data_IF_249049515041
#
_entry.id   IF_249049515041
#
_cell.length_a   1.000
_cell.length_b   1.000
_cell.length_c   1.000
_cell.angle_alpha   90.00
_cell.angle_beta   90.00
_cell.angle_gamma   90.00
#
_symmetry.space_group_name_H-M   'P 1'
#
loop_
_entity.id
_entity.type
_entity.pdbx_description
1 polymer ?
#
# COMPACT_ATOMS: atom_id res chain seq x y z
N UNK A 1 -11.57 7.06 -19.66
CA UNK A 1 -10.97 5.68 -20.06
C UNK A 1 -11.33 5.49 -21.51
N UNK A 2 -10.28 5.38 -22.50
CA UNK A 2 -10.79 5.16 -23.42
C UNK A 2 -11.93 3.55 -23.95
N UNK A 3 -12.42 3.51 -24.90
CA UNK A 3 -13.05 2.59 -25.63
C UNK A 3 -12.14 1.47 -25.46
N UNK A 4 -11.42 1.59 -26.20
CA UNK A 4 -10.37 0.54 -26.68
C UNK A 4 -9.38 -0.15 -25.16
N UNK A 5 -8.79 0.74 -23.87
CA UNK A 5 -8.83 0.24 -22.74
C UNK A 5 -9.51 -0.63 -21.68
N UNK A 6 -11.71 -0.52 -22.07
CA UNK A 6 -12.28 -1.10 -21.41
C UNK A 6 -12.50 -2.71 -22.14
N UNK A 7 -12.43 -2.46 -23.46
CA UNK A 7 -11.92 -3.85 -23.98
C UNK A 7 -11.43 -4.73 -24.17
N UNK A 8 -9.52 -4.11 -23.69
CA UNK A 8 -8.81 -4.98 -23.35
C UNK A 8 -8.63 -5.45 -21.65
N UNK A 9 -9.42 -4.91 -21.05
CA UNK A 9 -9.66 -4.69 -19.81
C UNK A 9 -10.15 -6.42 -19.60
N UNK A 10 -11.31 -6.09 -20.69
CA UNK A 10 -12.15 -7.50 -20.16
C UNK A 10 -11.95 -8.97 -21.06
N UNK A 11 -10.75 -8.37 -21.56
CA UNK A 11 -10.16 -9.73 -22.75
C UNK A 11 -8.87 -10.47 -21.71
N UNK A 12 -8.03 -8.94 -21.20
CA UNK A 12 -7.23 -9.81 -19.68
C UNK A 12 -7.10 -11.30 -19.17
N UNK A 13 -8.37 -11.34 -18.86
CA UNK A 13 -8.50 -12.72 -18.41
C UNK A 13 -8.49 -13.98 -19.24
N UNK A 14 -8.69 -14.00 -20.23
CA UNK A 14 -8.71 -14.67 -21.00
C UNK A 14 -7.16 -15.59 -21.37
N UNK A 15 -6.19 -14.63 -20.98
CA UNK A 15 -4.94 -15.08 -21.83
C UNK A 15 -4.32 -16.07 -20.75
N UNK A 16 -3.21 -16.44 -21.40
CA UNK A 16 -2.40 -17.59 -20.81
C UNK A 16 -1.68 -16.75 -19.37
N UNK A 17 -2.00 -17.90 -18.06
CA UNK A 17 -1.08 -16.79 -16.85
C UNK A 17 0.55 -16.43 -17.88
N UNK A 18 0.98 -17.21 -18.18
CA UNK A 18 2.82 -16.75 -18.73
C UNK A 18 2.29 -16.35 -19.40
N UNK A 19 2.01 -15.69 -20.15
CA UNK A 19 1.63 -14.32 -20.99
C UNK A 19 1.42 -13.17 -19.91
N UNK A 20 0.51 -13.48 -19.01
CA UNK A 20 0.36 -12.16 -17.79
C UNK A 20 1.37 -12.05 -17.25
N UNK A 21 1.87 -13.40 -16.66
CA UNK A 21 3.31 -12.73 -16.15
C UNK A 21 4.33 -11.90 -16.57
N UNK A 22 4.68 -12.23 -17.90
CA UNK A 22 5.62 -11.85 -18.57
C UNK A 22 5.22 -9.63 -18.42
N UNK A 23 3.54 -9.50 -18.57
CA UNK A 23 3.60 -8.00 -17.80
C UNK A 23 3.12 -7.59 -16.33
N UNK A 24 2.98 -8.58 -15.77
CA UNK A 24 2.92 -8.42 -14.41
C UNK A 24 4.33 -8.29 -13.52
N UNK A 25 4.86 -8.73 -14.02
CA UNK A 25 6.30 -8.73 -13.68
C UNK A 25 6.89 -7.68 -12.67
N UNK A 26 7.07 -6.40 -13.50
CA UNK A 26 7.09 -5.07 -13.02
C UNK A 26 6.77 -4.69 -11.91
N UNK A 27 5.63 -5.24 -11.41
CA UNK A 27 4.47 -4.81 -10.76
C UNK A 27 4.58 -5.38 -9.12
N UNK A 28 5.14 -6.61 -9.29
CA UNK A 28 5.67 -7.60 -8.03
C UNK A 28 7.14 -7.85 -7.99
N UNK A 29 8.26 -8.15 -6.67
CA UNK A 29 9.04 -8.50 -6.40
C UNK A 29 9.79 -9.41 -7.43
N UNK A 30 9.04 -10.67 -7.29
CA UNK A 30 8.81 -11.83 -7.48
C UNK A 30 8.16 -12.84 -6.58
N UNK A 31 8.22 -14.30 -6.79
CA UNK A 31 7.45 -15.01 -5.78
C UNK A 31 8.17 -15.62 -4.49
N UNK A 32 9.70 -15.32 -4.14
CA UNK A 32 10.17 -15.54 -3.25
C UNK A 32 10.42 -14.09 -2.14
N UNK A 33 10.54 -15.00 -0.86
CA UNK A 33 11.65 -13.29 -0.42
C UNK A 33 13.02 -13.12 -1.02
N UNK A 34 13.60 -13.95 -1.10
CA UNK A 34 15.05 -13.45 -1.73
C UNK A 34 15.05 -12.62 -2.84
N UNK A 35 13.65 -12.75 -3.88
CA UNK A 35 13.45 -11.65 -4.92
C UNK A 35 13.19 -10.44 -4.68
N UNK A 36 12.57 -10.23 -3.43
CA UNK A 36 11.57 -9.24 -2.60
C UNK A 36 13.23 -8.34 -1.56
N UNK A 37 13.75 -8.87 -1.15
CA UNK A 37 15.10 -8.55 -0.82
C UNK A 37 16.11 -7.86 -1.70
N UNK A 38 16.27 -8.55 -3.24
CA UNK A 38 16.74 -7.81 -3.87
C UNK A 38 16.39 -6.61 -4.87
N UNK A 39 15.31 -6.90 -4.99
CA UNK A 39 14.26 -5.61 -5.75
C UNK A 39 14.70 -4.20 -4.83
N UNK A 40 14.17 -4.59 -2.97
CA UNK A 40 14.39 -3.91 -1.77
C UNK A 40 15.83 -3.20 -1.93
N UNK A 41 16.59 -3.87 -2.11
CA UNK A 41 18.49 -3.48 -2.16
C UNK A 41 18.16 -2.18 -3.42
N UNK A 42 17.92 -2.85 -4.39
CA UNK A 42 18.02 -2.01 -6.05
C UNK A 42 17.41 -0.61 -5.46
N UNK A 43 16.23 -0.71 -4.74
CA UNK A 43 15.25 0.81 -4.70
C UNK A 43 16.36 1.65 -3.49
N UNK A 44 17.09 0.74 -2.20
CA UNK A 44 17.39 1.47 -1.29
C UNK A 44 18.63 2.00 -1.83
N UNK A 45 19.44 1.75 -2.76
CA UNK A 45 20.54 2.15 -3.81
C UNK A 45 19.94 3.55 -4.24
N UNK A 46 19.31 4.00 -4.82
CA UNK A 46 18.14 4.48 -5.45
C UNK A 46 17.95 5.63 -4.12
N UNK A 47 17.94 5.73 -2.78
CA UNK A 47 17.45 6.64 -2.12
C UNK A 47 15.86 6.46 -1.45
N UNK A 48 15.27 5.31 -2.30
CA UNK A 48 13.86 4.90 -2.21
C UNK A 48 13.88 4.18 -1.09
N UNK A 49 12.87 4.23 -0.05
CA UNK A 49 12.76 3.58 1.56
C UNK A 49 11.53 2.32 0.49
N UNK A 50 11.33 1.10 1.46
CA UNK A 50 10.39 0.61 0.20
C UNK A 50 9.01 0.25 1.60
N UNK A 51 8.03 -0.68 1.05
CA UNK A 51 7.06 -1.25 2.50
C UNK A 51 6.87 -3.07 1.84
N UNK A 52 7.46 -3.59 2.36
CA UNK A 52 7.37 -5.33 1.87
C UNK A 52 5.90 -5.29 2.50
N UNK A 53 5.52 -6.48 0.86
CA UNK A 53 3.88 -7.15 1.30
C UNK A 53 3.92 -8.35 0.52
N UNK A 54 3.28 -9.49 1.61
CA UNK A 54 3.44 -10.86 1.05
C UNK A 54 2.11 -10.68 0.75
N UNK A 55 2.03 -11.55 -0.75
CA UNK A 55 0.99 -11.96 -1.39
C UNK A 55 0.36 -13.24 -1.02
N UNK A 56 -1.20 -12.80 -0.30
CA UNK A 56 -2.01 -13.49 0.23
C UNK A 56 -3.33 -13.71 -0.59
N UNK A 57 -3.38 -14.86 -0.22
CA UNK A 57 -5.67 -15.22 -0.56
C UNK A 57 -5.93 -15.22 0.51
N UNK A 58 -7.22 -15.44 0.14
CA UNK A 58 -8.21 -15.25 1.28
C UNK A 58 -8.18 -16.78 2.00
N UNK A 59 -7.76 -16.47 3.77
CA UNK A 59 -8.16 -18.04 4.21
C UNK A 59 -9.36 -18.12 4.83
N UNK A 60 -9.21 -19.30 5.21
CA UNK A 60 -10.61 -20.23 5.71
C UNK A 60 -9.91 -21.09 6.90
N UNK A 61 -8.87 -21.09 7.42
CA UNK A 61 -8.95 -21.77 8.64
C UNK A 61 -7.38 -20.93 9.14
N UNK A 62 -7.08 -20.83 10.76
CA UNK A 62 -6.58 -20.21 11.68
C UNK A 62 -5.03 -20.70 11.63
N UNK A 63 -4.96 -22.08 10.85
CA UNK A 63 -3.25 -22.67 10.56
C UNK A 63 -2.91 -21.61 9.32
N UNK A 64 -3.41 -21.28 8.88
CA UNK A 64 -3.48 -20.43 7.08
C UNK A 64 -3.08 -18.98 8.03
N UNK A 65 -3.41 -18.63 9.12
CA UNK A 65 -2.88 -17.02 9.59
C UNK A 65 -1.93 -17.50 10.12
N UNK A 66 -1.81 -18.55 10.99
CA UNK A 66 -0.10 -18.63 11.71
C UNK A 66 0.57 -19.00 10.21
N UNK A 67 0.45 -19.80 9.68
CA UNK A 67 1.41 -19.81 8.51
C UNK A 67 1.71 -18.45 7.79
N UNK A 68 1.14 -17.32 7.46
CA UNK A 68 1.00 -16.21 7.02
C UNK A 68 1.66 -14.96 8.13
N UNK A 69 1.54 -15.50 9.48
CA UNK A 69 2.35 -14.78 10.55
C UNK A 69 4.04 -15.09 10.57
N UNK A 70 4.23 -16.59 10.41
CA UNK A 70 5.17 -16.65 10.58
C UNK A 70 6.45 -16.08 8.94
N UNK A 71 5.44 -16.08 7.54
CA UNK A 71 6.56 -15.35 6.80
C UNK A 71 6.39 -14.06 6.91
N UNK A 72 5.53 -13.37 7.48
CA UNK A 72 6.16 -11.85 7.81
C UNK A 72 6.75 -11.50 8.94
N UNK A 73 7.07 -12.50 9.73
CA UNK A 73 8.23 -12.58 10.70
C UNK A 73 9.69 -12.61 9.86
N UNK A 74 9.69 -13.95 9.11
CA UNK A 74 10.67 -14.01 8.36
C UNK A 74 11.20 -12.29 7.37
N UNK A 75 9.94 -12.07 7.15
CA UNK A 75 10.30 -10.09 6.27
C UNK A 75 11.01 -9.49 7.37
N UNK A 76 10.69 -9.74 8.21
CA UNK A 76 11.08 -8.61 9.25
C UNK A 76 12.42 -9.22 9.49
N UNK A 77 12.96 -10.34 10.19
CA UNK A 77 13.96 -11.15 10.62
C UNK A 77 15.40 -10.36 8.93
N UNK A 78 14.65 -10.52 8.13
CA UNK A 78 15.39 -10.69 6.73
C UNK A 78 16.06 -9.05 6.62
N UNK A 79 14.62 -7.99 7.05
CA UNK A 79 15.00 -6.52 6.70
C UNK A 79 15.91 -6.00 7.45
N UNK A 80 15.70 -6.81 9.30
CA UNK A 80 17.18 -6.01 9.67
C UNK A 80 18.48 -7.37 9.33
N UNK A 81 18.50 -8.38 9.33
CA UNK A 81 19.58 -8.79 8.68
C UNK A 81 20.19 -8.39 7.58
N UNK A 82 19.64 -8.22 6.61
CA UNK A 82 20.42 -7.37 5.32
C UNK A 82 20.36 -5.55 5.57
N UNK A 83 19.96 -5.14 6.45
CA UNK A 83 19.91 -3.47 6.84
C UNK A 83 19.23 -2.68 5.84
N UNK A 84 17.93 -3.32 5.34
CA UNK A 84 17.27 -2.60 4.62
C UNK A 84 16.35 -1.58 4.94
N UNK A 85 16.53 -0.77 4.55
CA UNK A 85 15.85 0.58 4.25
C UNK A 85 13.82 0.31 4.04
N UNK A 86 13.19 -0.30 4.65
CA UNK A 86 12.17 -0.97 4.49
C UNK A 86 11.63 -1.25 5.82
N UNK A 87 10.25 -1.52 5.63
CA UNK A 87 8.93 -2.28 7.06
C UNK A 87 8.14 -2.48 6.07
N UNK A 88 7.38 -3.44 6.88
CA UNK A 88 6.48 -4.29 6.47
C UNK A 88 5.02 -4.12 6.55
N UNK A 89 4.07 -4.09 5.12
CA UNK A 89 3.03 -4.37 5.30
C UNK A 89 1.90 -5.43 5.51
N UNK A 90 0.81 -5.05 6.02
CA UNK A 90 0.27 -6.50 6.41
C UNK A 90 -1.50 -6.31 6.06
N UNK A 91 -1.83 -7.77 5.60
CA UNK A 91 -3.55 -7.23 5.74
C UNK A 91 -4.31 -8.26 6.87
N UNK A 92 -5.22 -7.63 7.75
CA UNK A 92 -5.40 -8.17 8.91
C UNK A 92 -6.14 -9.65 8.41
N UNK A 93 -7.23 -9.20 7.22
CA UNK A 93 -7.70 -10.87 6.73
C UNK A 93 -6.89 -12.11 6.76
N UNK A 94 -5.85 -11.91 6.53
CA UNK A 94 -4.83 -12.83 6.28
C UNK A 94 -4.12 -13.37 7.76
N UNK A 95 -4.31 -12.47 8.82
CA UNK A 95 -3.96 -12.79 9.80
C UNK A 95 -4.93 -13.37 10.82
N UNK A 96 -6.12 -13.70 10.01
CA UNK A 96 -7.35 -14.07 11.12
C UNK A 96 -8.57 -13.23 11.14
N UNK A 97 -8.68 -12.00 11.04
CA UNK A 97 -9.96 -10.93 11.10
C UNK A 97 -11.12 -11.68 11.27
N UNK A 98 -11.71 -12.50 9.44
CA UNK A 98 -12.34 -12.80 9.37
C UNK A 98 -13.14 -14.23 10.29
N UNK A 99 -12.06 -15.12 11.03
CA UNK A 99 -12.16 -15.98 11.36
C UNK A 99 -12.02 -15.61 13.44
N UNK A 100 -11.33 -15.28 13.74
CA UNK A 100 -11.19 -14.83 15.38
C UNK A 100 -10.25 -13.29 15.26
N UNK A 101 -11.38 -12.40 15.81
CA UNK A 101 -10.68 -11.00 15.97
C UNK A 101 -9.63 -10.78 17.05
N UNK A 102 -9.76 -12.08 18.05
CA UNK A 102 -8.48 -11.83 18.84
C UNK A 102 -7.73 -12.64 18.29
N UNK A 103 -7.23 -14.37 17.80
CA UNK A 103 -6.08 -14.50 17.30
C UNK A 103 -5.74 -13.66 16.69
N UNK A 104 -6.19 -12.64 15.56
CA UNK A 104 -5.80 -11.50 14.86
C UNK A 104 -5.11 -10.31 15.34
N UNK A 105 -5.58 -9.88 16.31
CA UNK A 105 -5.03 -9.40 17.16
C UNK A 105 -3.83 -9.29 18.41
N UNK A 106 -3.41 -10.50 18.60
CA UNK A 106 -2.61 -11.51 19.19
C UNK A 106 -1.42 -11.77 18.17
N UNK A 107 -1.64 -12.23 16.22
CA UNK A 107 -0.62 -12.50 15.53
C UNK A 107 -0.07 -11.18 15.00
N UNK A 108 -1.05 -9.72 14.94
CA UNK A 108 -0.40 -8.67 14.57
C UNK A 108 0.51 -8.48 15.96
N UNK A 109 0.20 -8.53 17.29
CA UNK A 109 0.72 -8.08 18.34
C UNK A 109 2.69 -8.42 18.32
N UNK A 110 2.48 -10.24 18.03
CA UNK A 110 3.62 -10.66 17.60
C UNK A 110 4.78 -9.49 16.66
N UNK A 111 3.40 -9.96 15.90
CA UNK A 111 4.34 -8.48 14.55
C UNK A 111 5.28 -7.33 14.87
N UNK A 112 4.34 -6.56 15.42
CA UNK A 112 4.40 -5.29 16.41
C UNK A 112 5.91 -5.38 16.85
N UNK A 113 5.60 -6.43 18.16
CA UNK A 113 6.87 -6.53 19.21
C UNK A 113 8.11 -7.12 18.13
N UNK A 114 8.28 -8.04 17.18
CA UNK A 114 9.32 -8.34 16.79
C UNK A 114 9.69 -7.25 15.76
N UNK A 115 8.71 -6.20 15.54
CA UNK A 115 9.59 -4.95 14.30
C UNK A 115 9.72 -4.17 15.33
N UNK A 116 9.91 -3.69 16.46
CA UNK A 116 9.64 -2.93 17.59
C UNK A 116 11.33 -3.26 17.93
N UNK A 117 11.80 -4.66 18.45
CA UNK A 117 13.04 -4.80 18.48
C UNK A 117 14.00 -4.87 17.50
N UNK A 118 13.85 -4.79 16.22
CA UNK A 118 14.67 -3.91 15.11
C UNK A 118 14.24 -2.74 14.82
N UNK A 119 13.66 -2.46 15.69
CA UNK A 119 13.72 -0.13 15.06
C UNK A 119 13.26 -0.21 14.39
N UNK A 120 11.70 -1.53 13.95
CA UNK A 120 11.33 -1.44 12.64
C UNK A 120 9.67 -0.70 12.72
N UNK A 121 8.56 -0.59 11.65
CA UNK A 121 7.82 -0.52 11.68
C UNK A 121 6.80 -1.28 10.74
N UNK A 122 5.33 -1.47 11.26
CA UNK A 122 4.18 -2.49 10.43
C UNK A 122 3.33 -1.62 10.26
N UNK A 123 2.52 -1.82 9.07
CA UNK A 123 1.82 -0.99 8.19
C UNK A 123 0.61 -1.64 8.14
N UNK A 124 -0.65 -1.67 9.14
CA UNK A 124 -1.74 -1.99 8.72
C UNK A 124 -2.19 -1.86 7.83
N UNK A 125 -2.66 -2.29 7.04
CA UNK A 125 -3.49 -2.40 4.97
C UNK A 125 -4.77 -2.05 5.04
N UNK A 126 -5.57 -1.24 4.87
CA UNK A 126 -7.29 -1.18 5.54
C UNK A 126 -7.69 -2.25 3.71
N UNK A 127 -8.44 -2.65 3.92
CA UNK A 127 -9.30 -3.43 3.39
C UNK A 127 -10.20 -3.06 2.51
N UNK A 128 -11.84 -4.08 2.27
CA UNK A 128 -12.65 -3.30 2.12
C UNK A 128 -13.40 -2.98 3.55
N UNK A 129 -14.67 -2.17 2.81
CA UNK A 129 -15.86 -1.51 3.78
C UNK A 129 -15.88 -2.51 5.36
N UNK A 130 -15.68 -3.66 5.05
CA UNK A 130 -16.59 -4.75 6.06
C UNK A 130 -15.32 -5.10 6.86
N UNK A 131 -14.02 -4.38 6.53
CA UNK A 131 -12.91 -4.53 7.78
C UNK A 131 -12.88 -3.11 8.53
N UNK A 132 -12.98 -2.42 7.74
CA UNK A 132 -12.72 -1.04 8.29
C UNK A 132 -12.71 -0.68 9.46
N UNK A 133 -13.91 -0.93 10.27
CA UNK A 133 -14.42 -0.67 11.83
C UNK A 133 -13.24 -1.62 12.72
N UNK A 134 -13.03 -3.06 12.50
CA UNK A 134 -12.22 -4.20 13.30
C UNK A 134 -10.86 -3.80 13.04
N UNK A 135 -10.52 -3.13 11.82
CA UNK A 135 -9.20 -2.41 11.43
C UNK A 135 -8.84 -1.56 12.16
N UNK A 136 -9.42 -0.69 12.48
CA UNK A 136 -9.46 0.47 13.14
C UNK A 136 -9.29 0.49 14.70
N UNK A 137 -10.34 -0.81 15.26
CA UNK A 137 -10.35 -1.12 16.79
C UNK A 137 -9.12 -1.89 16.94
N UNK A 138 -8.09 -2.79 16.25
CA UNK A 138 -6.95 -3.47 16.35
C UNK A 138 -5.92 -2.54 16.14
N UNK A 139 -5.86 -1.37 15.39
CA UNK A 139 -4.75 -0.16 15.69
C UNK A 139 -4.53 0.22 16.68
N UNK A 140 -6.37 1.21 17.29
CA UNK A 140 -5.97 1.59 18.42
C UNK A 140 -5.40 0.87 19.48
N UNK A 141 -6.08 -0.77 19.93
CA UNK A 141 -5.59 -1.57 21.35
C UNK A 141 -3.88 -1.85 20.80
N UNK A 142 -3.25 -1.38 19.78
CA UNK A 142 -2.29 -1.68 19.22
C UNK A 142 -1.31 -0.55 19.58
N UNK A 143 -1.71 0.42 19.05
CA UNK A 143 -1.06 2.06 19.27
C UNK A 143 -1.23 2.79 20.95
N UNK A 144 -1.91 2.24 21.61
CA UNK A 144 -2.15 2.32 22.82
C UNK A 144 -1.04 1.97 23.39
N UNK A 145 -0.07 1.10 23.52
CA UNK A 145 1.00 0.44 23.82
C UNK A 145 2.75 1.02 22.82
N UNK A 146 2.02 0.59 21.66
CA UNK A 146 3.24 0.47 20.50
C UNK A 146 3.51 1.65 19.27
N UNK A 147 4.52 2.50 19.53
CA UNK A 147 4.52 4.02 18.69
C UNK A 147 5.01 3.27 17.35
N UNK A 148 5.19 2.57 16.93
CA UNK A 148 5.41 1.68 15.38
C UNK A 148 5.15 0.83 14.91
N UNK A 149 4.10 1.22 14.89
CA UNK A 149 2.16 0.79 14.31
C UNK A 149 1.55 1.79 13.27
N UNK A 150 0.63 1.68 12.36
CA UNK A 150 0.49 2.24 11.86
C UNK A 150 -0.75 1.98 10.75
N UNK A 151 -2.00 2.47 10.50
CA UNK A 151 -2.70 1.82 9.69
C UNK A 151 -2.82 2.73 8.28
N UNK A 152 -4.03 2.65 7.36
CA UNK A 152 -4.65 3.20 6.40
C UNK A 152 -5.79 3.85 6.25
N UNK A 153 -6.23 5.02 5.99
CA UNK A 153 -7.27 5.53 5.39
C UNK A 153 -7.90 5.69 3.88
N UNK A 154 -8.70 5.35 3.27
CA UNK A 154 -9.18 5.35 2.09
C UNK A 154 -9.84 6.74 1.68
N UNK A 155 -9.50 7.41 1.00
CA UNK A 155 -10.51 8.80 0.43
C UNK A 155 -11.22 8.93 -0.12
N UNK A 156 -11.88 7.68 -0.70
CA UNK A 156 -13.20 7.44 -1.71
C UNK A 156 -14.22 7.07 -0.12
N UNK A 157 -14.48 6.88 0.61
CA UNK A 157 -15.06 6.72 1.67
C UNK A 157 -15.54 8.30 2.34
N UNK A 158 -17.14 8.14 2.61
CA UNK A 158 -17.49 9.08 3.16
C UNK A 158 -17.27 9.56 4.61
N UNK A 159 -16.95 8.18 5.53
CA UNK A 159 -16.32 8.40 6.72
C UNK A 159 -15.10 8.66 7.17
N UNK A 160 -14.03 8.59 6.33
CA UNK A 160 -13.02 8.68 6.36
C UNK A 160 -12.31 10.35 7.11
N UNK A 161 -12.96 11.06 6.79
CA UNK A 161 -13.11 12.79 7.40
C UNK A 161 -12.76 12.40 8.91
N UNK A 162 -13.98 11.65 9.36
CA UNK A 162 -14.24 11.28 10.47
C UNK A 162 -13.70 10.33 11.06
N UNK A 163 -13.43 9.12 11.05
CA UNK A 163 -11.97 8.66 11.17
C UNK A 163 -10.53 8.96 11.36
N UNK A 164 -10.46 9.84 10.54
CA UNK A 164 -9.14 10.70 10.33
C UNK A 164 -9.06 11.95 11.36
N UNK A 165 -10.02 12.82 11.99
CA UNK A 165 -9.96 13.03 12.96
C UNK A 165 -9.89 12.58 14.59
N UNK A 166 -10.80 11.07 14.74
CA UNK A 166 -10.64 10.57 15.63
C UNK A 166 -9.30 10.20 15.83
N UNK A 167 -8.98 9.47 14.54
CA UNK A 167 -7.31 8.68 15.46
C UNK A 167 -5.75 10.15 14.96
N UNK A 168 -5.91 11.07 14.57
CA UNK A 168 -5.42 12.39 14.90
C UNK A 168 -5.08 12.70 16.34
N UNK A 169 -6.40 12.44 17.09
CA UNK A 169 -6.71 12.86 18.82
C UNK A 169 -6.05 11.96 19.09
N UNK A 170 -5.32 10.51 18.59
CA UNK A 170 -4.53 9.63 19.26
C UNK A 170 -2.97 9.56 18.81
N UNK A 171 -2.30 10.71 17.99
CA UNK A 171 -1.26 10.49 17.57
C UNK A 171 -1.07 10.08 16.09
N UNK A 172 -1.97 9.63 15.73
CA UNK A 172 -1.80 8.31 15.03
C UNK A 172 -0.43 8.42 13.41
N UNK A 173 -0.22 7.59 13.05
CA UNK A 173 0.44 7.72 11.90
C UNK A 173 -0.17 6.83 10.61
N UNK A 174 -0.43 7.58 9.76
CA UNK A 174 -1.30 6.86 8.59
C UNK A 174 -1.14 7.35 7.26
N UNK A 175 -1.43 6.39 6.35
CA UNK A 175 -1.16 5.96 5.15
C UNK A 175 -2.23 6.77 4.83
N UNK A 176 -3.16 7.74 3.56
CA UNK A 176 -3.42 7.83 3.00
C UNK A 176 -3.66 7.54 1.63
N UNK A 177 -4.35 6.83 1.12
CA UNK A 177 -4.74 6.21 -0.52
C UNK A 177 -6.19 6.94 -0.68
N UNK A 178 -6.28 6.34 -1.66
CA UNK A 178 -7.63 7.03 -2.50
C UNK A 178 -8.76 5.95 -2.21
N UNK A 179 -8.16 4.27 -2.23
CA UNK A 179 -9.15 3.42 -1.73
C UNK A 179 -9.52 2.57 -3.03
N UNK A 180 -9.46 1.09 -3.30
CA UNK A 180 -9.59 0.11 -4.66
C UNK A 180 -10.96 -0.48 -4.78
N UNK A 181 -11.52 -0.77 -3.26
CA UNK A 181 -12.26 -1.76 -3.46
C UNK A 181 -13.72 -1.29 -4.23
N UNK A 182 -14.65 -2.27 -5.04
CA UNK A 182 -15.58 -1.62 -5.42
C UNK A 182 -17.30 -1.76 -3.95
N UNK A 183 -16.98 -0.59 -3.71
CA UNK A 183 -17.76 -0.09 -2.74
C UNK A 183 -18.97 0.39 -3.33
N UNK A 184 -20.30 0.62 -2.37
CA UNK A 184 -21.67 0.99 -2.53
C UNK A 184 -21.52 2.27 -2.83
N UNK A 185 -22.14 3.39 -3.42
CA UNK A 185 -22.20 4.55 -4.00
C UNK A 185 -22.97 5.00 -2.21
N UNK A 186 -23.98 4.48 -1.76
CA UNK A 186 -24.09 4.97 -0.04
C UNK A 186 -23.16 5.18 0.46
N UNK A 187 -22.06 4.20 0.71
CA UNK A 187 -21.20 4.68 1.70
C UNK A 187 -19.91 5.55 0.91
N UNK A 188 -19.45 5.08 -0.33
CA UNK A 188 -17.81 5.71 -1.18
C UNK A 188 -18.76 6.54 -2.22
N UNK A 189 -17.95 7.80 -2.29
CA UNK A 189 -17.94 8.68 -3.73
C UNK A 189 -17.20 8.13 -4.92
N UNK A 190 -18.05 8.25 -6.08
CA UNK A 190 -17.55 7.96 -6.96
C UNK A 190 -17.03 8.79 -8.33
N UNK A 191 -17.13 9.81 -7.64
CA UNK A 191 -16.81 11.20 -8.62
C UNK A 191 -15.11 11.39 -8.34
N UNK A 192 -14.00 10.79 -9.40
CA UNK A 192 -12.58 11.49 -9.27
C UNK A 192 -12.47 12.64 -8.56
N UNK A 193 -12.78 13.94 -9.04
CA UNK A 193 -12.26 15.33 -7.91
C UNK A 193 -13.08 14.79 -6.93
N UNK A 194 -13.81 14.71 -6.32
CA UNK A 194 -14.98 14.58 -5.08
C UNK A 194 -13.81 13.68 -4.36
N UNK A 195 -13.20 12.56 -4.91
CA UNK A 195 -12.73 11.38 -4.85
C UNK A 195 -10.64 12.56 -3.77
N UNK A 196 -10.69 12.69 -5.11
CA UNK A 196 -8.72 14.05 -4.97
C UNK A 196 -9.25 15.37 -3.84
N UNK A 197 -10.28 15.62 -3.93
CA UNK A 197 -10.26 16.57 -3.16
C UNK A 197 -10.65 16.54 -1.40
N UNK A 198 -11.44 15.22 -1.45
CA UNK A 198 -11.25 14.31 -0.04
C UNK A 198 -10.16 14.03 0.59
N UNK A 199 -9.20 13.26 -0.33
CA UNK A 199 -7.38 12.69 -0.64
C UNK A 199 -7.25 13.85 0.09
N UNK A 200 -7.12 15.40 -0.47
CA UNK A 200 -6.09 16.06 -0.19
C UNK A 200 -6.66 16.64 1.30
N UNK A 201 -8.10 16.71 1.68
CA UNK A 201 -8.82 16.96 2.78
C UNK A 201 -8.17 16.24 4.17
N UNK A 202 -7.93 15.20 3.78
CA UNK A 202 -7.28 13.85 4.53
C UNK A 202 -5.67 14.18 4.75
N UNK A 203 -5.18 14.49 3.61
CA UNK A 203 -3.69 14.89 3.86
C UNK A 203 -3.24 16.43 4.76
N UNK A 204 -4.23 16.87 4.41
CA UNK A 204 -3.94 18.75 5.16
C UNK A 204 -4.44 17.98 6.83
N UNK A 205 -5.48 17.92 6.72
CA UNK A 205 -5.79 17.42 8.48
C UNK A 205 -4.55 16.36 9.39
N UNK A 206 -3.87 16.00 8.95
CA UNK A 206 -2.86 14.90 9.14
C UNK A 206 -1.57 15.62 9.63
N UNK A 207 -1.04 16.54 8.35
CA UNK A 207 -0.18 17.97 8.41
C UNK A 207 -0.51 19.01 9.14
N UNK A 208 -1.47 19.30 9.89
CA UNK A 208 -2.13 20.52 10.43
C UNK A 208 -2.05 19.85 11.61
N UNK A 209 -2.34 18.62 12.35
CA UNK A 209 -2.29 18.39 13.56
C UNK A 209 -1.36 17.21 13.85
N UNK A 210 0.35 17.58 13.52
CA UNK A 210 1.53 16.96 13.43
C UNK A 210 2.13 15.88 13.52
N UNK A 211 0.59 14.74 13.04
CA UNK A 211 0.87 13.77 12.97
C UNK A 211 1.50 13.01 11.41
N UNK A 212 2.27 12.01 11.60
CA UNK A 212 3.16 11.34 10.18
C UNK A 212 1.78 11.23 9.25
N UNK A 213 2.46 11.74 8.13
CA UNK A 213 1.12 11.23 7.04
C UNK A 213 2.00 10.28 5.75
N UNK A 214 1.79 9.25 5.20
CA UNK A 214 1.98 8.36 3.86
C UNK A 214 1.16 9.12 2.66
N UNK A 215 1.54 9.59 2.11
CA UNK A 215 0.68 9.95 1.07
C UNK A 215 1.03 9.18 -0.10
N UNK A 216 -0.05 8.52 -0.10
CA UNK A 216 -0.03 7.09 -1.24
C UNK A 216 -0.70 7.60 -2.14
N UNK A 217 0.18 7.67 -3.12
CA UNK A 217 -0.82 8.32 -4.68
C UNK A 217 0.32 8.43 -5.88
N UNK A 218 -0.09 8.31 -7.21
CA UNK A 218 0.35 8.39 -8.16
C UNK A 218 -0.18 9.47 -9.57
N UNK A 219 -1.07 10.15 -8.65
CA UNK A 219 -1.77 11.46 -9.06
C UNK A 219 -0.92 12.59 -9.37
N UNK A 220 -0.53 13.10 -10.01
CA UNK A 220 0.41 14.14 -10.30
C UNK A 220 0.02 15.39 -10.02
N UNK A 221 -1.61 15.35 -9.83
CA UNK A 221 -2.32 16.24 -9.49
C UNK A 221 -2.54 16.51 -8.03
N UNK A 222 -2.36 15.52 -7.19
CA UNK A 222 -1.96 15.29 -5.35
C UNK A 222 -0.95 15.59 -5.45
N UNK A 223 -0.10 14.83 -6.03
CA UNK A 223 1.53 15.54 -5.89
C UNK A 223 1.60 16.91 -5.92
N UNK A 224 1.66 17.62 -6.89
CA UNK A 224 1.74 18.91 -7.20
C UNK A 224 0.85 19.47 -5.94
N UNK A 225 -0.35 19.69 -5.12
CA UNK A 225 -1.40 20.00 -4.29
C UNK A 225 -0.60 19.89 -3.24
N UNK A 226 -0.08 18.34 -3.38
CA UNK A 226 0.76 18.37 -1.57
C UNK A 226 2.23 19.16 -1.54
N UNK A 227 2.78 19.36 -2.80
CA UNK A 227 4.25 19.87 -2.55
C UNK A 227 3.64 21.25 -2.46
N UNK A 228 2.20 22.02 -3.19
CA UNK A 228 2.19 23.43 -2.50
C UNK A 228 1.85 23.75 -1.43
N UNK A 229 0.74 22.35 -0.54
CA UNK A 229 0.93 23.06 0.89
C UNK A 229 1.72 22.75 1.53
N UNK A 230 2.58 21.64 1.52
CA UNK A 230 3.86 21.48 2.28
C UNK A 230 4.80 22.69 2.39
N UNK A 231 4.86 22.95 1.01
CA UNK A 231 6.14 24.15 1.20
C UNK A 231 4.92 25.76 1.61
N UNK A 232 4.32 25.96 1.40
CA UNK A 232 2.93 27.33 1.93
C UNK A 232 2.90 27.00 3.50
N UNK A 233 2.77 25.73 3.88
CA UNK A 233 2.85 25.43 5.46
C UNK A 233 4.33 24.92 6.11
N UNK A 234 5.35 25.17 5.26
CA UNK A 234 6.57 24.92 5.98
C UNK A 234 6.71 23.76 6.65
N UNK A 235 5.74 22.77 6.37
CA UNK A 235 6.62 21.26 6.90
C UNK A 235 7.44 20.49 6.39
N UNK A 236 7.63 20.55 7.94
CA UNK A 236 9.18 19.25 7.63
C UNK A 236 9.11 18.12 7.26
N UNK A 237 10.17 17.99 6.99
CA UNK A 237 10.13 16.92 5.79
C UNK A 237 9.93 15.43 6.49
N UNK A 238 10.82 15.74 8.06
CA UNK A 238 10.43 14.54 8.83
C UNK A 238 8.77 13.90 8.92
N UNK A 239 7.88 14.55 8.60
CA UNK A 239 6.75 14.29 9.09
C UNK A 239 5.72 13.53 7.76
N UNK A 240 6.42 13.79 7.08
CA UNK A 240 5.51 12.72 5.57
C UNK A 240 6.69 12.44 4.54
N UNK A 241 6.06 11.30 3.81
CA UNK A 241 6.77 10.42 2.63
C UNK A 241 6.17 10.40 1.34
N UNK A 242 6.68 10.28 0.15
CA UNK A 242 5.12 9.65 -0.66
C UNK A 242 5.23 8.50 -0.49
N UNK A 243 4.28 8.10 -1.26
CA UNK A 243 3.95 6.59 -1.35
C UNK A 243 3.65 6.22 -2.74
N UNK A 244 3.99 4.88 -3.15
CA UNK A 244 3.97 4.40 -4.47
C UNK A 244 4.59 3.12 -4.70
N UNK A 245 3.45 2.13 -5.78
CA UNK A 245 3.52 0.49 -6.05
C UNK A 245 4.83 0.98 -6.90
N UNK A 246 5.62 -0.07 -6.99
CA UNK A 246 6.25 -0.81 -7.39
C UNK A 246 6.14 -0.63 -9.17
N UNK A 247 6.82 -0.86 -10.22
CA UNK A 247 6.36 -0.94 -11.62
C UNK A 247 5.47 0.41 -11.96
N UNK A 248 5.12 1.62 -11.48
CA UNK A 248 4.33 2.61 -11.49
C UNK A 248 4.83 4.12 -11.66
N UNK A 249 5.00 5.06 -12.29
CA UNK A 249 5.60 6.11 -12.68
C UNK A 249 6.51 6.23 -11.89
N UNK A 250 7.41 5.59 -12.42
CA UNK A 250 9.00 6.03 -11.78
C UNK A 250 9.72 7.13 -12.43
N UNK A 251 9.25 7.82 -13.68
CA UNK A 251 9.51 9.10 -13.77
C UNK A 251 9.19 9.95 -12.46
N UNK A 252 8.15 9.83 -11.67
CA UNK A 252 7.54 10.40 -10.84
C UNK A 252 8.47 10.13 -9.96
N UNK A 253 8.65 8.85 -9.49
CA UNK A 253 9.29 8.49 -8.27
C UNK A 253 10.89 9.36 -8.28
N UNK A 254 11.56 9.53 -9.24
CA UNK A 254 12.67 10.13 -9.14
C UNK A 254 12.69 11.71 -9.63
N UNK A 255 11.80 11.84 -9.96
CA UNK A 255 11.31 13.60 -9.64
C UNK A 255 11.09 13.58 -7.53
N UNK A 256 10.50 12.82 -7.49
CA UNK A 256 10.23 13.25 -5.95
C UNK A 256 11.43 12.93 -5.24
N UNK A 257 11.99 12.16 -4.94
CA UNK A 257 13.67 11.78 -4.86
C UNK A 257 14.76 13.22 -5.23
N UNK A 258 14.80 13.37 -6.17
CA UNK A 258 15.69 14.96 -6.44
C UNK A 258 14.79 15.91 -6.04
N UNK A 259 13.66 16.33 -5.80
CA UNK A 259 13.10 17.44 -5.21
C UNK A 259 13.39 17.27 -3.65
N UNK A 260 14.00 16.48 -2.84
CA UNK A 260 14.18 15.79 -1.70
C UNK A 260 13.53 15.50 -1.00
N UNK A 261 12.27 15.03 -1.20
CA UNK A 261 11.32 14.17 -0.21
C UNK A 261 11.39 12.84 -0.62
N UNK A 262 11.52 12.14 0.72
CA UNK A 262 10.91 10.96 1.38
C UNK A 262 10.10 10.51 0.49
N UNK A 263 10.61 9.02 0.22
CA UNK A 263 9.98 8.50 -0.67
C UNK A 263 9.46 6.68 -0.35
N UNK A 264 8.77 6.37 -0.26
CA UNK A 264 8.62 4.48 -0.20
C UNK A 264 7.68 3.90 -1.29
N UNK A 265 8.64 3.01 -1.56
CA UNK A 265 7.73 1.69 -2.67
C UNK A 265 8.10 1.15 -1.95
N UNK A 266 5.72 0.54 -2.48
CA UNK A 266 5.13 -0.52 -2.13
C UNK A 266 6.09 -1.63 -2.99
N UNK A 267 6.36 -2.79 -2.67
CA UNK A 267 6.94 -3.98 -2.80
C UNK A 267 6.43 -4.94 -2.39
N UNK A 268 5.44 -5.78 -3.17
CA UNK A 268 4.39 -7.21 -3.12
C UNK A 268 5.35 -8.23 -3.83
N UNK A 269 5.66 -9.34 -2.92
CA UNK A 269 5.89 -10.88 -3.60
C UNK A 269 5.17 -11.60 -3.08
N UNK A 270 4.87 -12.92 -3.75
CA UNK A 270 4.95 -14.11 -3.02
C UNK A 270 4.42 -14.59 -4.81
N UNK A 271 3.67 -16.17 -4.13
CA UNK A 271 3.00 -17.26 -5.08
C UNK A 271 1.98 -16.68 -5.45
N UNK A 272 1.21 -15.93 -4.82
CA UNK A 272 0.02 -15.45 -5.40
C UNK A 272 -0.13 -14.04 -6.00
N UNK A 273 0.81 -13.56 -6.48
CA UNK A 273 1.30 -12.57 -7.60
C UNK A 273 -0.55 -12.45 -8.80
N UNK A 274 -1.14 -13.23 -9.07
CA UNK A 274 -1.55 -13.62 -9.85
C UNK A 274 -3.04 -12.31 -9.87
N UNK A 275 -3.94 -12.44 -9.19
CA UNK A 275 -4.79 -11.78 -8.65
C UNK A 275 -4.44 -10.35 -8.35
N UNK A 276 -3.54 -9.64 -7.55
CA UNK A 276 -2.79 -8.19 -7.32
C UNK A 276 -2.14 -7.88 -8.35
N UNK A 277 -1.88 -8.85 -9.84
CA UNK A 277 -1.32 -8.29 -10.99
C UNK A 277 -2.15 -8.20 -11.76
N UNK A 278 -3.22 -8.44 -11.46
CA UNK A 278 -4.36 -8.41 -12.68
C UNK A 278 -5.32 -6.96 -12.41
N UNK A 279 -5.36 -6.74 -11.16
CA UNK A 279 -5.43 -5.43 -10.78
C UNK A 279 -5.00 -4.16 -11.30
N UNK A 280 -3.56 -4.33 -10.89
CA UNK A 280 -2.89 -3.23 -11.48
C UNK A 280 -2.85 -3.28 -12.86
N UNK A 281 -2.68 -4.20 -13.64
CA UNK A 281 -2.85 -4.19 -15.48
C UNK A 281 -4.38 -3.35 -15.21
N UNK A 282 -5.56 -3.95 -14.63
CA UNK A 282 -6.86 -3.18 -15.25
C UNK A 282 -6.44 -1.73 -14.78
N UNK A 283 -5.53 -1.10 -13.99
CA UNK A 283 -5.87 0.16 -13.41
C UNK A 283 -4.73 0.57 -14.40
N UNK A 284 -4.04 0.35 -14.82
CA UNK A 284 -2.92 0.97 -15.85
C UNK A 284 -3.45 1.81 -17.26
N UNK A 285 -3.67 3.03 -17.47
CA UNK A 285 -3.87 3.42 -18.87
C UNK A 285 -2.93 2.91 -20.00
N UNK A 286 -1.88 2.51 -19.34
CA UNK A 286 -1.21 2.14 -20.73
C UNK A 286 -0.71 0.63 -20.81
N UNK A 287 -1.60 0.30 -20.35
CA UNK A 287 -1.68 -1.53 -20.50
C UNK A 287 -1.92 -1.73 -22.17
N UNK A 288 -2.39 -0.84 -23.20
CA UNK A 288 -2.90 -1.26 -24.50
C UNK A 288 -1.40 -0.91 -25.33
N UNK A 289 -0.64 -0.20 -25.07
CA UNK A 289 0.69 0.16 -25.22
C UNK A 289 1.35 -1.02 -25.34
N UNK A 290 1.78 -1.65 -23.83
CA UNK A 290 2.68 -2.61 -23.83
C UNK A 290 1.90 -4.07 -24.41
N UNK A 291 1.13 -4.34 -24.98
CA UNK A 291 0.22 -5.52 -25.03
C UNK A 291 0.86 -5.49 -26.66
N UNK A 292 0.49 -4.20 -27.35
CA UNK A 292 1.10 -3.74 -28.78
C UNK A 292 2.15 -3.70 -28.89
N UNK A 293 2.90 -3.08 -28.24
CA UNK A 293 4.27 -3.60 -28.42
C UNK A 293 5.34 -4.61 -28.43
N UNK A 294 4.80 -5.47 -27.66
CA UNK A 294 5.21 -6.76 -27.72
C UNK A 294 4.35 -8.10 -28.64
N UNK A 295 2.81 -7.93 -29.08
CA UNK A 295 2.95 -8.46 -30.11
C UNK A 295 3.82 -8.25 -31.89
N UNK A 296 3.99 -7.27 -31.38
CA UNK A 296 5.11 -6.40 -33.05
C UNK A 296 6.54 -7.02 -32.49
N UNK A 297 7.04 -7.36 -31.35
CA UNK A 297 8.30 -7.91 -31.26
C UNK A 297 8.27 -9.29 -31.38
N UNK A 298 7.35 -9.91 -31.79
CA UNK A 298 7.22 -11.22 -32.18
C UNK A 298 6.34 -11.47 -33.56
N UNK A 299 6.20 -10.73 -34.56
CA UNK A 299 6.10 -10.28 -35.52
C UNK A 299 7.76 -10.83 -36.31
#
# INVERSE_FOLDING_TARGET
MNIFNKALVTVLPIFPKSFISLFSRRYIAGETLAEAIEVTEQLNRQNMRTTIDVLGENITRLEEAQAMKQICLQVLDAIDEHKLNANLSIKLTQLGLKLDKQVCLENVRELVERARDYRNFVRIDMEDSTCTDDTIDIYLQLHATYDNVGTVIQAYLKRSVDDVRMLIAKGANLRICKGIYDESPKIAYKNRNVIRNNFMQLVKLMLDADCYVGIATHDPKLIARSYQYIHEKQIDKSRYEFQMLLGVSEDLRKQIINDGHKLRVYVPFGEQWYPYSMRRLKENPRIAGYILKNLFQKG
#
